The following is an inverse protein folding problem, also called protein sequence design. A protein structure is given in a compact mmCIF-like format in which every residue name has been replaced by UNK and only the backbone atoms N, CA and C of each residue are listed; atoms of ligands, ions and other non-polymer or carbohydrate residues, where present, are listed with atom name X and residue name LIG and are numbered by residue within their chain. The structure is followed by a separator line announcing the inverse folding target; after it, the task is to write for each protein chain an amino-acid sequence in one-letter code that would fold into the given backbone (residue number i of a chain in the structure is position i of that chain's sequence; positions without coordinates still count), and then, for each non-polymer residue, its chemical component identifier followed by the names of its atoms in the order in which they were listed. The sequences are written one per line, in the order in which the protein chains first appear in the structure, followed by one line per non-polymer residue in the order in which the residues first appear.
data_IF_943251824740
#
_entry.id   IF_943251824740
#
_cell.length_a   1.000
_cell.length_b   1.000
_cell.length_c   1.000
_cell.angle_alpha   90.00
_cell.angle_beta   90.00
_cell.angle_gamma   90.00
#
_symmetry.space_group_name_H-M   'P 1'
#
loop_
_entity.id
_entity.type
_entity.pdbx_description
1 polymer ?
#
# COMPACT_ATOMS: atom_id res chain seq x y z
N UNK A 1 -26.29 -6.50 5.73
CA UNK A 1 -24.98 -7.19 5.67
C UNK A 1 -23.62 -5.99 5.95
N UNK A 2 -23.28 -6.13 7.34
CA UNK A 2 -22.17 -4.96 7.66
C UNK A 2 -20.89 -5.69 6.59
N UNK A 3 -20.56 -4.58 6.23
CA UNK A 3 -19.59 -5.14 5.07
C UNK A 3 -17.98 -4.38 5.90
N UNK A 4 -17.54 -5.30 6.00
CA UNK A 4 -16.21 -4.71 6.81
C UNK A 4 -15.32 -3.43 6.03
N UNK A 5 -14.63 -2.92 6.35
CA UNK A 5 -13.46 -1.85 5.84
C UNK A 5 -13.34 -2.09 4.87
N UNK A 6 -12.58 -3.17 4.94
CA UNK A 6 -11.74 -3.73 3.22
C UNK A 6 -12.98 -3.82 2.25
N UNK A 7 -13.92 -4.57 2.16
CA UNK A 7 -15.35 -4.59 1.74
C UNK A 7 -15.82 -3.04 1.12
N UNK A 8 -15.60 -1.82 2.38
CA UNK A 8 -16.30 -1.12 1.80
C UNK A 8 -15.24 -0.20 0.90
N UNK A 9 -13.97 -0.58 1.03
CA UNK A 9 -12.71 0.22 0.57
C UNK A 9 -12.76 -0.12 -0.88
N UNK A 10 -12.93 -1.46 -0.91
CA UNK A 10 -13.15 -2.11 -2.44
C UNK A 10 -14.21 -1.72 -3.37
N UNK A 11 -14.99 -1.68 -2.55
CA UNK A 11 -16.58 -0.82 -3.66
C UNK A 11 -16.18 -0.03 -3.80
N UNK A 12 -15.55 1.18 -3.11
CA UNK A 12 -15.05 2.51 -3.51
C UNK A 12 -14.46 2.37 -4.58
N UNK A 13 -12.86 1.94 -4.75
CA UNK A 13 -12.22 1.82 -5.83
C UNK A 13 -12.97 1.55 -6.97
N UNK A 14 -14.07 0.46 -6.83
CA UNK A 14 -14.50 0.12 -7.88
C UNK A 14 -15.49 1.47 -8.69
N UNK A 15 -16.39 1.80 -7.97
CA UNK A 15 -17.46 2.29 -8.16
C UNK A 15 -17.17 3.64 -8.40
N UNK A 16 -16.34 4.24 -7.81
CA UNK A 16 -15.72 5.63 -7.98
C UNK A 16 -14.22 6.09 -8.64
N UNK A 17 -14.70 6.59 -9.74
CA UNK A 17 -13.99 6.63 -10.55
C UNK A 17 -12.75 8.11 -10.22
N UNK A 18 -13.90 9.17 -9.74
CA UNK A 18 -12.91 10.25 -9.09
C UNK A 18 -12.06 10.05 -7.86
N UNK A 19 -12.78 8.90 -6.92
CA UNK A 19 -11.47 8.80 -6.50
C UNK A 19 -10.21 7.61 -5.94
N UNK A 20 -10.59 7.06 -7.58
CA UNK A 20 -9.56 6.44 -8.31
C UNK A 20 -8.43 7.27 -8.73
N UNK A 21 -9.08 8.32 -9.75
CA UNK A 21 -8.10 8.63 -10.35
C UNK A 21 -7.11 10.17 -9.27
N UNK A 22 -7.80 10.66 -7.98
CA UNK A 22 -7.12 11.31 -7.10
C UNK A 22 -6.10 10.21 -6.53
N UNK A 23 -6.21 9.12 -6.00
CA UNK A 23 -5.53 7.54 -5.61
C UNK A 23 -4.42 7.61 -6.36
N UNK A 24 -4.62 7.62 -7.91
CA UNK A 24 -3.24 7.22 -8.97
C UNK A 24 -2.74 8.94 -9.00
N UNK A 25 -3.20 9.68 -8.68
CA UNK A 25 -2.27 10.96 -8.63
C UNK A 25 -1.71 11.29 -7.52
N UNK A 26 -2.30 10.90 -6.72
CA UNK A 26 -0.89 11.40 -4.96
C UNK A 26 -1.93 10.22 -4.14
N UNK A 27 -1.43 8.98 -4.26
CA UNK A 27 -1.77 8.01 -3.30
C UNK A 27 -0.98 8.27 -1.95
N UNK A 28 0.07 8.80 -1.81
CA UNK A 28 0.01 9.45 -0.63
C UNK A 28 -0.54 10.53 0.66
N UNK A 29 -1.21 11.29 -0.56
CA UNK A 29 -1.83 12.16 -0.04
C UNK A 29 -3.34 11.42 0.74
N UNK A 30 -3.95 10.73 -0.39
CA UNK A 30 -5.13 10.31 -0.49
C UNK A 30 -5.22 8.73 1.35
N UNK A 31 -3.83 8.36 1.06
CA UNK A 31 -3.73 6.91 2.14
C UNK A 31 -3.66 7.98 3.39
N UNK A 32 -2.84 8.99 3.72
CA UNK A 32 -2.85 9.61 4.56
C UNK A 32 -4.19 10.58 5.01
N UNK A 33 -5.06 11.21 4.19
CA UNK A 33 -6.21 11.53 4.50
C UNK A 33 -7.32 10.33 4.89
N UNK A 34 -7.68 9.74 4.27
CA UNK A 34 -8.53 8.32 4.68
C UNK A 34 -8.08 8.07 6.19
N UNK A 35 -6.50 7.65 6.32
CA UNK A 35 -5.81 7.08 7.33
C UNK A 35 -6.39 8.33 8.62
N UNK A 36 -6.26 9.48 8.25
CA UNK A 36 -5.95 10.61 9.47
C UNK A 36 -4.63 10.11 10.12
N UNK A 37 -3.66 9.33 9.38
CA UNK A 37 -2.70 9.58 10.14
C UNK A 37 -1.63 9.79 9.19
N UNK A 38 -0.70 11.31 10.00
CA UNK A 38 0.43 11.57 9.20
C UNK A 38 1.89 11.21 9.68
N UNK A 39 2.35 10.39 8.77
CA UNK A 39 3.74 10.12 9.11
C UNK A 39 4.76 10.86 9.03
N UNK A 40 5.86 10.95 10.16
CA UNK A 40 6.30 12.21 10.72
C UNK A 40 7.78 11.76 9.36
N UNK A 41 8.11 10.60 9.09
CA UNK A 41 9.16 10.35 7.88
C UNK A 41 8.76 10.36 6.63
N UNK A 42 10.19 10.81 5.91
CA UNK A 42 9.30 10.93 4.41
C UNK A 42 9.69 10.01 3.25
N UNK A 43 8.93 9.58 3.00
CA UNK A 43 8.55 8.23 2.18
C UNK A 43 7.55 8.40 0.79
N UNK A 44 7.97 8.45 -0.17
CA UNK A 44 7.47 8.24 -1.59
C UNK A 44 6.44 7.18 -1.32
N UNK A 45 5.12 7.19 -1.91
CA UNK A 45 4.00 6.14 -2.56
C UNK A 45 3.74 6.66 -3.89
N UNK A 46 3.95 5.05 -4.74
CA UNK A 46 3.60 5.20 -6.33
C UNK A 46 2.39 4.49 -6.93
N UNK A 47 1.67 4.38 -7.20
CA UNK A 47 0.37 4.02 -7.77
C UNK A 47 0.88 3.48 -9.08
N UNK A 48 1.02 2.45 -9.07
CA UNK A 48 1.37 1.37 -10.43
C UNK A 48 0.30 0.59 -10.98
N UNK A 49 -0.37 1.46 -11.86
CA UNK A 49 -1.39 0.78 -13.26
C UNK A 49 -1.24 -0.83 -13.74
N UNK A 50 -2.03 -1.70 -13.00
CA UNK A 50 -2.05 -3.00 -13.88
C UNK A 50 -2.50 -2.49 -14.98
N UNK A 51 -2.00 -3.15 -16.24
CA UNK A 51 -2.97 -3.27 -17.58
C UNK A 51 -2.74 -4.77 -17.95
N UNK A 52 -4.26 -5.02 -18.54
CA UNK A 52 -3.89 -6.49 -18.86
C UNK A 52 -2.72 -6.90 -20.26
N UNK A 53 -2.08 -6.12 -20.50
CA UNK A 53 -0.88 -6.08 -21.67
C UNK A 53 0.77 -6.15 -20.90
N UNK A 54 0.28 -5.72 -19.28
CA UNK A 54 1.70 -5.17 -18.96
C UNK A 54 2.26 -6.03 -17.72
N UNK A 55 3.06 -6.66 -17.76
CA UNK A 55 3.83 -7.40 -16.47
C UNK A 55 4.47 -6.50 -15.70
N UNK A 56 3.95 -5.91 -14.24
CA UNK A 56 4.77 -5.35 -13.81
C UNK A 56 5.86 -6.19 -12.71
N UNK A 57 7.02 -5.82 -12.63
CA UNK A 57 7.90 -6.25 -11.67
C UNK A 57 8.66 -5.48 -10.37
N UNK A 58 8.45 -5.20 -9.47
CA UNK A 58 8.49 -4.52 -8.41
C UNK A 58 10.33 -4.99 -8.02
N UNK A 59 11.63 -4.34 -8.32
CA UNK A 59 13.20 -4.33 -7.83
C UNK A 59 13.00 -4.13 -6.41
N UNK A 60 13.69 -4.20 -5.28
CA UNK A 60 14.06 -4.00 -4.39
C UNK A 60 15.02 -2.59 -4.48
N UNK A 61 15.19 -1.64 -4.19
CA UNK A 61 16.78 -0.72 -4.06
C UNK A 61 17.95 -1.59 -3.75
N UNK A 62 19.01 -1.37 -4.69
CA UNK A 62 20.32 -1.89 -4.46
C UNK A 62 20.53 -1.48 -2.62
N UNK A 63 21.04 -2.21 -1.66
CA UNK A 63 21.34 -1.62 -0.46
C UNK A 63 22.44 -0.85 -0.61
N UNK A 64 22.76 0.12 0.46
CA UNK A 64 23.65 1.15 0.62
C UNK A 64 24.88 0.14 1.62
N UNK A 65 26.05 0.51 1.63
CA UNK A 65 26.69 0.37 2.08
C UNK A 65 27.52 -1.09 2.06
N UNK A 66 28.19 -1.68 2.66
CA UNK A 66 28.85 -3.62 2.69
C UNK A 66 27.18 -4.23 3.10
N UNK A 67 26.34 -3.78 3.07
CA UNK A 67 25.12 -4.42 3.09
C UNK A 67 25.17 -5.65 2.29
N UNK A 68 24.72 -7.34 2.82
CA UNK A 68 24.61 -8.58 1.73
C UNK A 68 23.26 -8.16 1.07
N UNK A 69 23.38 -7.88 -0.20
CA UNK A 69 22.82 -8.11 -1.32
C UNK A 69 21.59 -9.26 -1.41
N UNK A 70 22.24 -10.51 -1.38
CA UNK A 70 21.34 -11.65 -1.32
C UNK A 70 20.36 -11.66 0.10
N UNK A 71 21.07 -11.33 1.31
CA UNK A 71 20.10 -11.15 2.72
C UNK A 71 18.97 -9.95 2.38
N UNK A 72 19.40 -9.26 1.67
CA UNK A 72 18.35 -7.82 1.65
C UNK A 72 17.02 -8.52 0.52
N UNK A 73 17.60 -8.68 -0.69
CA UNK A 73 16.31 -9.39 -1.49
C UNK A 73 15.58 -10.28 -0.98
N UNK A 74 16.35 -11.10 -0.33
CA UNK A 74 15.73 -12.19 0.21
C UNK A 74 14.57 -11.22 1.52
N UNK A 75 15.27 -10.44 2.40
CA UNK A 75 14.14 -9.61 3.15
C UNK A 75 13.30 -8.77 2.63
N UNK A 76 13.53 -7.76 1.35
CA UNK A 76 12.60 -7.54 0.69
C UNK A 76 11.13 -8.01 -0.14
N UNK A 77 11.95 -9.55 -0.57
CA UNK A 77 11.01 -10.75 -1.22
C UNK A 77 10.08 -10.93 -0.09
N UNK A 78 10.55 -11.90 1.13
CA UNK A 78 9.40 -12.01 2.17
C UNK A 78 8.84 -10.55 2.72
N UNK A 79 8.84 -9.57 2.58
CA UNK A 79 8.23 -8.58 2.84
C UNK A 79 7.04 -7.32 1.77
N UNK A 80 7.31 -8.61 0.62
CA UNK A 80 5.74 -8.38 -0.50
C UNK A 80 4.98 -8.97 0.59
N UNK A 81 4.16 -8.27 0.88
CA UNK A 81 2.58 -8.91 1.11
C UNK A 81 1.69 -8.89 -0.19
N UNK A 82 1.83 -9.88 -0.85
CA UNK A 82 1.08 -10.35 -1.90
C UNK A 82 0.73 -9.34 -2.74
N UNK A 83 1.56 -9.24 -3.99
CA UNK A 83 0.95 -9.04 -5.37
C UNK A 83 0.04 -9.38 -6.02
N UNK A 84 -0.45 -10.85 -5.62
CA UNK A 84 -1.43 -11.92 -6.53
C UNK A 84 -2.13 -12.00 -5.49
N UNK A 85 -3.24 -10.89 -5.75
CA UNK A 85 -5.21 -11.62 -5.89
C UNK A 85 -5.35 -11.89 -7.29
N UNK A 86 -5.62 -12.87 -7.15
CA UNK A 86 -6.48 -13.76 -8.32
C UNK A 86 -7.59 -13.33 -8.37
N UNK A 87 -8.17 -12.36 -8.07
CA UNK A 87 -9.56 -11.65 -8.10
C UNK A 87 -9.31 -9.89 -8.51
N UNK A 88 -7.99 -9.36 -7.95
CA UNK A 88 -7.58 -8.11 -8.31
C UNK A 88 -8.27 -6.91 -7.45
N UNK A 89 -6.98 -6.77 -6.66
CA UNK A 89 -6.72 -5.90 -5.68
C UNK A 89 -5.58 -5.79 -5.31
N UNK A 90 -4.55 -4.39 -5.27
CA UNK A 90 -3.04 -4.34 -4.97
C UNK A 90 -2.67 -4.67 -3.81
N UNK A 91 -1.49 -4.26 -3.84
CA UNK A 91 -0.36 -4.39 -2.28
C UNK A 91 0.57 -3.74 -3.04
N UNK A 92 0.91 -3.44 -1.52
CA UNK A 92 2.43 -2.67 -1.08
C UNK A 92 3.69 -3.74 -1.11
N UNK A 93 4.76 -3.34 -2.16
CA UNK A 93 6.17 -3.67 -1.85
C UNK A 93 6.80 -2.51 -0.81
N UNK A 94 7.27 -3.66 0.28
CA UNK A 94 7.75 -2.33 1.38
C UNK A 94 9.03 -2.58 1.82
N UNK A 95 10.30 -2.58 0.60
CA UNK A 95 11.37 -2.30 1.03
C UNK A 95 12.17 -2.41 2.09
N UNK A 96 11.86 -1.51 3.21
CA UNK A 96 12.35 -1.23 4.55
C UNK A 96 11.77 -1.55 5.67
N UNK A 97 12.22 -1.89 6.77
CA UNK A 97 11.59 -2.45 7.86
C UNK A 97 10.64 -1.43 8.96
N UNK A 98 11.61 0.01 8.61
CA UNK A 98 11.01 1.09 8.99
C UNK A 98 9.27 1.66 8.29
N UNK A 99 9.56 1.19 7.17
CA UNK A 99 8.16 1.49 6.44
C UNK A 99 6.93 0.71 7.00
N UNK A 100 7.49 -0.19 6.87
CA UNK A 100 6.41 -1.32 7.95
C UNK A 100 5.33 -0.39 8.93
N UNK A 101 6.34 -0.19 9.66
CA UNK A 101 5.89 0.20 11.18
C UNK A 101 4.94 1.51 10.16
N UNK A 102 5.11 2.32 9.64
CA UNK A 102 4.52 3.22 9.01
C UNK A 102 2.88 2.78 8.59
N UNK A 103 3.15 2.15 7.87
CA UNK A 103 2.21 1.25 7.02
C UNK A 103 1.09 0.20 8.09
N UNK A 104 1.66 -0.22 9.11
CA UNK A 104 0.74 -0.70 10.05
C UNK A 104 0.36 0.13 10.97
N UNK A 105 0.72 1.17 10.98
CA UNK A 105 0.02 2.57 12.11
C UNK A 105 -1.00 2.83 11.22
N UNK A 106 -1.01 3.37 10.18
CA UNK A 106 -1.62 4.06 9.06
C UNK A 106 -2.80 2.79 8.80
N UNK A 107 -3.06 1.82 8.81
CA UNK A 107 -3.56 0.47 8.79
C UNK A 107 -4.72 0.69 10.05
N UNK A 108 -3.73 0.86 11.40
CA UNK A 108 -4.60 0.57 12.98
C UNK A 108 -5.49 1.64 12.54
N UNK A 109 -5.01 3.03 12.83
CA UNK A 109 -5.45 4.63 12.28
C UNK A 109 -6.93 4.37 11.43
N UNK A 110 -6.64 3.56 10.13
CA UNK A 110 -8.19 3.40 9.32
C UNK A 110 -9.28 2.34 10.13
N UNK A 111 -8.38 1.24 10.90
CA UNK A 111 -9.58 -0.03 11.90
C UNK A 111 -10.26 1.18 12.90
N UNK A 112 -9.33 1.97 13.52
CA UNK A 112 -10.07 2.74 14.61
C UNK A 112 -11.22 3.72 14.00
N UNK A 113 -10.72 4.50 13.15
CA UNK A 113 -11.66 5.35 12.17
C UNK A 113 -13.36 4.43 11.67
N UNK A 114 -13.26 3.51 11.17
CA UNK A 114 -14.27 2.55 10.65
C UNK A 114 -14.97 2.22 11.69
N UNK A 115 -14.79 1.83 12.80
CA UNK A 115 -15.27 1.50 14.25
C UNK A 115 -15.87 2.29 14.91
N UNK A 116 -15.71 3.91 14.36
CA UNK A 116 -16.36 5.28 15.24
C UNK A 116 -17.55 5.51 13.97
N UNK A 117 -17.32 5.32 13.00
CA UNK A 117 -18.42 5.38 11.34
C UNK A 117 -19.55 4.23 11.13
N UNK A 118 -19.97 3.47 12.05
CA UNK A 118 -20.49 2.18 12.31
C UNK A 118 -21.56 1.44 13.16
#
# INVERSE_FOLDING_TARGET
MNHDAGTLHTLRLVNDSAYRERLISDPKAVLCEESGHEPREDFAVEAVEQRDDTIVILLPAEPENDEDFAQRLTEASQRVYDVLFSSGVGGFLIPDDRLKWILRDIRSSWAARAEQEG
#
